data_IF_212671390093
#
_entry.id   IF_212671390093
#
_cell.length_a   1.000
_cell.length_b   1.000
_cell.length_c   1.000
_cell.angle_alpha   90.00
_cell.angle_beta   90.00
_cell.angle_gamma   90.00
#
_symmetry.space_group_name_H-M   'P 1'
#
loop_
_entity.id
_entity.type
_entity.pdbx_description
1 polymer ?
#
# COMPACT_ATOMS: atom_id res chain seq x y z
N UNK A 1 9.46 13.81 -2.61
CA UNK A 1 9.46 13.13 -2.29
C UNK A 1 10.33 11.94 -3.39
N UNK A 2 10.86 10.79 -2.11
CA UNK A 2 12.12 9.53 -2.51
C UNK A 2 11.93 8.26 -3.10
N UNK A 3 10.49 7.56 -2.87
CA UNK A 3 10.07 6.43 -3.03
C UNK A 3 8.52 6.76 -3.40
N UNK A 4 7.77 5.83 -4.51
CA UNK A 4 6.77 5.58 -4.77
C UNK A 4 6.12 4.08 -4.05
N UNK A 5 5.42 3.94 -3.28
CA UNK A 5 5.01 2.86 -2.87
C UNK A 5 3.23 2.57 -3.85
N UNK A 6 3.06 1.32 -4.11
CA UNK A 6 1.67 1.12 -4.63
C UNK A 6 1.27 -0.42 -4.66
N UNK A 7 0.13 -0.12 -3.81
CA UNK A 7 -0.53 -1.42 -3.08
C UNK A 7 -1.24 -2.51 -3.75
N UNK A 8 -1.11 -2.32 -5.23
CA UNK A 8 -1.38 -3.39 -6.06
C UNK A 8 -2.31 -3.02 -7.11
N UNK A 9 -2.82 -3.79 -8.14
CA UNK A 9 -3.73 -3.13 -9.17
C UNK A 9 -3.25 -2.21 -10.11
N UNK A 10 -2.41 -2.55 -10.80
CA UNK A 10 -1.56 -1.09 -11.50
C UNK A 10 -2.60 -0.67 -12.59
N UNK A 11 -3.32 -1.20 -13.06
CA UNK A 11 -4.56 -1.11 -14.39
C UNK A 11 -3.37 -1.20 -15.80
N UNK A 12 -2.07 -0.51 -15.64
CA UNK A 12 -1.94 -0.47 -17.13
C UNK A 12 -0.67 -1.60 -17.06
N UNK A 13 -0.57 -2.34 -16.01
CA UNK A 13 0.08 -3.73 -16.12
C UNK A 13 1.84 -2.98 -16.12
N UNK A 14 2.57 -3.88 -16.34
CA UNK A 14 4.19 -3.69 -16.80
C UNK A 14 4.53 -2.33 -17.48
N UNK A 15 3.83 -2.13 -18.14
CA UNK A 15 4.04 -0.81 -18.66
C UNK A 15 3.61 0.68 -17.90
N UNK A 16 2.78 0.93 -16.76
CA UNK A 16 2.46 1.53 -15.83
C UNK A 16 3.46 1.74 -15.01
N UNK A 17 3.20 -0.09 -14.67
CA UNK A 17 4.49 0.17 -13.51
C UNK A 17 6.07 0.85 -13.97
N UNK A 18 6.67 0.42 -15.29
CA UNK A 18 7.89 0.88 -15.40
C UNK A 18 8.01 2.07 -16.09
N UNK A 19 6.41 3.13 -16.11
CA UNK A 19 6.62 4.76 -16.62
C UNK A 19 7.02 5.04 -15.12
N UNK A 20 5.82 4.34 -13.83
CA UNK A 20 6.10 5.16 -12.56
C UNK A 20 7.50 5.17 -12.20
N UNK A 21 8.39 4.29 -12.12
CA UNK A 21 9.45 3.69 -11.66
C UNK A 21 10.47 4.65 -12.65
N UNK A 22 10.38 4.98 -14.04
CA UNK A 22 10.98 6.01 -14.00
C UNK A 22 10.80 7.62 -13.73
N UNK A 23 10.04 7.65 -12.96
CA UNK A 23 10.22 8.77 -11.77
C UNK A 23 10.86 9.19 -10.64
N UNK A 24 10.42 8.04 -10.20
CA UNK A 24 10.59 7.51 -8.08
C UNK A 24 10.95 6.32 -8.20
N UNK A 25 11.83 5.51 -7.10
CA UNK A 25 12.30 4.02 -7.06
C UNK A 25 10.86 3.55 -6.72
N UNK A 26 10.46 2.42 -7.13
CA UNK A 26 8.52 2.00 -7.09
C UNK A 26 8.85 0.97 -6.41
N UNK A 27 8.02 0.91 -5.16
CA UNK A 27 7.97 -0.79 -4.51
C UNK A 27 6.08 -0.84 -4.58
N UNK A 28 6.38 -2.29 -4.80
CA UNK A 28 4.87 -2.50 -5.32
C UNK A 28 4.31 -3.77 -5.00
N UNK A 29 2.97 -4.15 -4.81
CA UNK A 29 2.52 -5.45 -5.07
C UNK A 29 1.40 -5.84 -5.77
N UNK A 30 1.25 -7.27 -6.28
CA UNK A 30 0.16 -7.59 -7.57
C UNK A 30 -0.75 -7.31 -6.73
N UNK A 31 -1.46 -6.69 -7.02
CA UNK A 31 -3.45 -6.80 -6.68
C UNK A 31 -4.11 -8.22 -8.01
N UNK A 32 -5.34 -8.40 -7.05
CA UNK A 32 -5.85 -9.36 -7.68
C UNK A 32 -6.56 -8.80 -9.27
N UNK A 33 -6.68 -8.02 -9.82
CA UNK A 33 -7.13 -7.23 -11.12
C UNK A 33 -5.47 -7.00 -11.81
N UNK A 34 -4.37 -7.07 -11.30
CA UNK A 34 -3.25 -7.15 -12.03
C UNK A 34 -3.05 -8.28 -12.80
N UNK A 35 -2.57 -8.03 -14.00
CA UNK A 35 -1.81 -9.42 -15.08
C UNK A 35 -1.09 -10.26 -14.56
N UNK A 36 -0.58 -11.66 -15.22
CA UNK A 36 0.26 -12.16 -15.30
C UNK A 36 1.82 -12.06 -14.68
N UNK A 37 1.63 -11.07 -15.89
CA UNK A 37 3.49 -10.48 -16.45
C UNK A 37 3.83 -9.56 -15.11
N UNK A 38 2.67 -8.63 -14.49
CA UNK A 38 3.41 -7.94 -13.42
C UNK A 38 3.43 -9.20 -12.11
N UNK A 39 2.48 -10.04 -11.65
CA UNK A 39 2.78 -10.78 -10.58
C UNK A 39 4.23 -11.31 -10.52
N UNK A 40 4.93 -11.80 -11.73
CA UNK A 40 5.81 -12.65 -12.39
C UNK A 40 6.91 -11.00 -11.45
N UNK A 41 7.05 -10.06 -12.02
CA UNK A 41 7.99 -9.08 -11.37
C UNK A 41 7.58 -8.42 -9.91
N UNK A 42 6.32 -8.10 -9.57
CA UNK A 42 5.99 -7.99 -8.20
C UNK A 42 5.45 -8.70 -7.58
N UNK A 43 5.76 -9.12 -6.35
CA UNK A 43 5.03 -9.95 -5.61
C UNK A 43 3.52 -9.59 -4.55
N UNK A 44 3.27 -10.87 -4.22
CA UNK A 44 1.87 -10.40 -3.23
C UNK A 44 1.87 -10.09 -2.44
N UNK A 45 3.10 -9.59 -1.91
CA UNK A 45 3.47 -9.07 -0.74
C UNK A 45 4.94 -8.39 -0.26
N UNK A 46 5.21 -7.41 0.49
CA UNK A 46 6.80 -7.31 0.52
C UNK A 46 7.25 -7.39 1.51
N UNK A 47 7.87 -7.20 2.32
CA UNK A 47 8.08 -6.61 3.96
C UNK A 47 9.71 -6.19 3.82
N UNK A 48 9.93 -4.87 4.37
CA UNK A 48 11.72 -4.09 4.20
C UNK A 48 11.56 -3.19 5.42
N UNK A 49 12.77 -2.67 5.09
CA UNK A 49 12.55 -1.91 6.58
C UNK A 49 12.72 -0.20 5.28
N UNK A 50 12.09 0.59 5.96
CA UNK A 50 12.42 2.39 5.49
C UNK A 50 12.84 2.88 6.80
N UNK A 51 13.65 3.76 6.63
CA UNK A 51 14.07 4.34 8.00
C UNK A 51 13.70 4.43 9.40
N UNK A 52 14.51 3.00 9.43
CA UNK A 52 13.90 2.07 11.17
C UNK A 52 12.67 1.70 11.20
N UNK A 53 12.19 1.76 10.18
CA UNK A 53 10.28 0.94 10.32
C UNK A 53 10.67 0.03 9.95
N UNK A 54 9.71 -1.29 9.85
CA UNK A 54 9.49 -2.47 9.02
C UNK A 54 7.63 -2.09 8.58
N UNK A 55 8.03 -2.45 7.59
CA UNK A 55 7.06 -2.52 6.48
C UNK A 55 5.79 -3.36 6.19
N UNK A 56 5.07 -3.93 6.26
CA UNK A 56 4.65 -5.23 5.21
C UNK A 56 3.44 -4.41 4.14
N UNK A 57 3.93 -4.78 3.05
CA UNK A 57 2.57 -4.09 1.91
C UNK A 57 2.23 -5.66 1.21
N UNK A 58 0.90 -5.65 1.18
CA UNK A 58 -0.41 -6.38 0.59
C UNK A 58 -1.07 -5.67 -0.37
N UNK A 59 -1.59 -6.58 -1.17
CA UNK A 59 -3.07 -5.78 -2.21
C UNK A 59 -4.21 -6.03 -0.87
N UNK A 60 -4.60 -7.35 -0.51
CA UNK A 60 -5.51 -7.19 0.25
C UNK A 60 -5.02 -7.85 1.65
N UNK A 61 -5.73 -6.61 2.21
CA UNK A 61 -5.15 -6.88 4.06
C UNK A 61 -6.43 -6.11 4.74
N UNK A 62 -7.52 -5.31 4.57
CA UNK A 62 -8.05 -5.03 5.84
C UNK A 62 -8.16 -4.17 6.95
N UNK A 63 -8.67 -4.09 7.78
CA UNK A 63 -8.40 -2.94 8.68
C UNK A 63 -8.24 -3.98 10.50
N UNK A 64 -8.13 -3.00 11.20
CA UNK A 64 -8.06 -3.78 12.84
C UNK A 64 -9.82 -4.67 13.00
N UNK A 65 -9.69 -5.57 13.47
CA UNK A 65 -11.17 -6.51 13.77
C UNK A 65 -10.76 -7.18 12.25
N UNK A 66 -10.94 -6.95 11.39
CA UNK A 66 -11.33 -7.28 10.10
C UNK A 66 -10.24 -7.53 8.82
N UNK A 67 -9.09 -7.91 9.64
CA UNK A 67 -7.80 -8.41 8.87
C UNK A 67 -8.00 -9.13 7.80
N UNK A 68 -7.66 -9.84 6.65
CA UNK A 68 -7.84 -10.63 5.83
C UNK A 68 -6.95 -12.08 6.10
N UNK A 69 -7.46 -13.32 6.12
CA UNK A 69 -6.72 -14.18 6.70
C UNK A 69 -5.42 -14.26 6.64
N UNK A 70 -4.48 -14.15 5.41
CA UNK A 70 -3.06 -14.25 4.94
C UNK A 70 -2.12 -13.00 5.11
N UNK A 71 -3.01 -11.87 5.61
CA UNK A 71 -2.65 -10.81 5.66
C UNK A 71 -2.30 -10.66 7.34
N UNK A 72 -3.32 -11.20 8.20
CA UNK A 72 -3.33 -11.39 9.27
C UNK A 72 -2.49 -12.27 10.28
N UNK A 73 -1.99 -13.47 8.88
CA UNK A 73 -0.88 -14.48 9.27
C UNK A 73 0.45 -14.05 9.19
N UNK A 74 0.58 -12.79 8.03
CA UNK A 74 2.10 -12.04 7.84
C UNK A 74 2.19 -11.43 9.17
N UNK A 75 1.29 -10.79 8.80
CA UNK A 75 1.35 -9.32 10.28
C UNK A 75 1.71 -9.91 11.95
N UNK A 76 1.45 -11.17 12.02
CA UNK A 76 1.50 -11.48 13.23
C UNK A 76 2.53 -12.20 13.50
N UNK A 77 3.42 -12.82 12.44
CA UNK A 77 4.40 -13.24 12.07
C UNK A 77 5.63 -12.40 11.96
N UNK A 78 5.60 -11.30 11.29
CA UNK A 78 6.64 -10.21 10.59
C UNK A 78 6.63 -9.14 12.12
N UNK A 79 5.64 -8.91 12.78
CA UNK A 79 5.36 -8.05 13.48
C UNK A 79 6.08 -6.48 12.91
N UNK A 80 5.32 -5.88 11.62
CA UNK A 80 5.40 -4.54 10.93
C UNK A 80 5.34 -3.40 11.64
N UNK A 81 5.66 -2.46 11.94
CA UNK A 81 5.68 -1.22 12.22
C UNK A 81 4.15 -0.22 11.21
N UNK A 82 4.03 -0.95 10.04
CA UNK A 82 2.85 -0.25 9.30
C UNK A 82 2.56 -1.18 8.24
N UNK A 83 1.11 -1.39 8.57
CA UNK A 83 0.79 -2.39 7.39
C UNK A 83 0.34 -1.82 5.94
N UNK A 84 0.51 -1.29 4.93
CA UNK A 84 -0.05 -1.11 3.67
C UNK A 84 -0.86 -2.02 2.91
N UNK A 85 -2.05 -1.66 2.33
CA UNK A 85 -2.75 -2.41 1.47
C UNK A 85 -3.64 -1.32 0.90
N UNK A 86 -4.57 -1.98 0.25
CA UNK A 86 -5.18 -1.56 -0.72
C UNK A 86 -6.82 -2.47 -1.50
N UNK A 87 -6.78 -3.24 -2.34
CA UNK A 87 -8.14 -3.61 -2.80
C UNK A 87 -9.53 -3.04 -2.68
N UNK A 88 -10.14 -2.02 -1.54
CA UNK A 88 -11.08 -2.26 -0.47
C UNK A 88 -11.52 -0.47 -1.89
N UNK A 89 -10.34 0.45 -2.32
CA UNK A 89 -10.82 1.30 -2.83
C UNK A 89 -10.82 2.74 -1.82
N UNK A 90 -10.93 2.33 -0.71
CA UNK A 90 -11.41 3.26 0.55
C UNK A 90 -9.84 3.28 0.99
N UNK A 91 -9.98 5.29 1.30
CA UNK A 91 -8.97 5.76 2.27
C UNK A 91 -9.12 5.44 3.81
N UNK A 92 -7.98 4.79 3.97
CA UNK A 92 -8.09 4.59 5.65
C UNK A 92 -6.67 4.74 6.08
N UNK A 93 -6.65 5.88 7.45
CA UNK A 93 -5.33 5.38 8.20
C UNK A 93 -5.88 5.05 9.71
N UNK A 94 -5.16 4.18 10.17
CA UNK A 94 -6.05 3.70 11.42
C UNK A 94 -4.71 3.26 12.82
N UNK A 95 -4.81 3.02 13.59
CA UNK A 95 -3.90 2.46 14.56
C UNK A 95 -4.57 1.25 15.30
N UNK A 96 -3.93 -0.13 15.39
CA UNK A 96 -3.75 -0.80 15.74
C UNK A 96 -3.27 -1.20 16.91
N UNK A 97 -4.20 -1.07 18.12
CA UNK A 97 -3.27 -0.59 19.06
C UNK A 97 -2.67 -1.58 19.98
N UNK A 98 -3.51 -2.93 19.58
CA UNK A 98 -2.95 -4.40 19.71
C UNK A 98 -1.71 -5.01 19.46
N UNK A 99 -1.18 -3.98 18.56
CA UNK A 99 -0.24 -4.43 17.36
C UNK A 99 0.91 -3.04 17.39
N UNK A 100 0.37 -2.70 18.01
CA UNK A 100 1.30 -1.28 17.95
C UNK A 100 1.99 -0.70 16.61
N UNK A 101 1.13 -1.02 15.66
CA UNK A 101 1.12 -1.09 13.92
C UNK A 101 -0.06 0.21 13.28
N UNK A 102 0.88 0.93 12.54
CA UNK A 102 -0.20 2.00 11.78
C UNK A 102 -0.62 0.93 10.51
N UNK A 103 -1.76 1.12 10.00
CA UNK A 103 -2.66 0.32 8.87
C UNK A 103 -3.16 1.54 7.89
N UNK A 104 -2.57 1.49 6.70
CA UNK A 104 -2.40 2.40 5.70
C UNK A 104 -3.14 1.68 4.57
N UNK A 105 -4.31 2.00 3.86
CA UNK A 105 -4.99 2.19 2.69
C UNK A 105 -5.41 3.08 2.11
N UNK A 106 -3.96 4.07 1.31
CA UNK A 106 -4.42 5.08 0.31
C UNK A 106 -5.40 5.05 -0.54
N UNK A 107 -6.40 4.27 -0.60
CA UNK A 107 -8.01 4.85 -1.45
C UNK A 107 -7.67 3.98 -2.77
N UNK A 108 -7.60 4.77 -3.79
CA UNK A 108 -7.40 4.52 -5.35
C UNK A 108 -7.12 5.55 -5.87
N UNK A 109 -6.06 5.74 -6.81
CA UNK A 109 -6.03 6.72 -7.40
C UNK A 109 -6.63 7.15 -9.02
N UNK A 110 -6.73 5.60 -9.42
CA UNK A 110 -7.32 4.76 -10.64
C UNK A 110 -8.59 5.45 -10.57
N UNK A 111 -9.72 5.36 -12.24
CA UNK A 111 -10.60 5.61 -12.17
C UNK A 111 -11.89 4.44 -11.88
N UNK A 112 -10.99 3.17 -11.67
CA UNK A 112 -11.92 2.04 -11.72
C UNK A 112 -11.89 1.92 -10.33
N UNK A 113 -13.38 0.76 -10.39
CA UNK A 113 -13.64 1.03 -8.85
C UNK A 113 -15.19 1.44 -8.46
N UNK A 114 -15.70 1.19 -7.15
CA UNK A 114 -16.85 1.76 -6.86
C UNK A 114 -16.22 2.86 -5.63
N UNK A 115 -15.71 3.39 -5.55
CA UNK A 115 -15.26 4.62 -4.79
C UNK A 115 -15.61 5.92 -5.74
N UNK A 116 -15.97 6.81 -4.74
CA UNK A 116 -16.35 8.36 -5.38
C UNK A 116 -15.57 9.31 -5.57
N UNK A 117 -14.04 9.47 -5.35
CA UNK A 117 -13.05 10.30 -5.06
C UNK A 117 -12.05 9.38 -5.34
N UNK A 118 -11.18 9.92 -5.97
CA UNK A 118 -9.76 9.33 -6.18
C UNK A 118 -8.47 10.11 -5.21
N UNK A 119 -8.18 9.40 -4.65
CA UNK A 119 -7.07 9.11 -3.35
C UNK A 119 -5.78 9.04 -3.56
N UNK A 120 -4.84 9.47 -3.05
CA UNK A 120 -3.53 9.24 -2.59
C UNK A 120 -3.21 9.64 -1.52
N UNK A 121 -1.93 9.44 -0.64
CA UNK A 121 -1.24 9.48 0.20
C UNK A 121 0.19 9.95 0.30
N UNK A 122 0.79 11.19 0.42
CA UNK A 122 1.91 11.72 0.83
C UNK A 122 2.64 11.58 2.01
N UNK A 123 3.29 10.75 3.14
CA UNK A 123 3.86 11.15 4.46
C UNK A 123 5.14 10.99 4.06
N UNK A 124 6.03 11.53 5.21
CA UNK A 124 7.87 11.43 5.76
C UNK A 124 7.94 10.22 6.67
N UNK A 125 9.36 9.47 6.06
CA UNK A 125 9.75 8.32 7.42
C UNK A 125 10.98 8.64 7.12
N UNK A 126 11.27 9.54 8.83
CA UNK A 126 12.46 9.81 9.41
C UNK A 126 12.95 9.13 10.83
N UNK A 127 13.72 8.02 10.47
CA UNK A 127 14.20 8.05 11.87
C UNK A 127 13.36 6.75 12.58
N UNK A 128 12.24 6.26 11.88
CA UNK A 128 11.01 5.30 12.77
C UNK A 128 10.54 6.58 13.13
N UNK A 129 9.59 7.15 12.82
CA UNK A 129 8.77 8.57 12.83
C UNK A 129 7.95 8.88 11.82
N UNK A 130 6.69 8.77 11.48
CA UNK A 130 5.83 9.36 10.41
C UNK A 130 5.73 10.60 10.79
N UNK A 131 5.17 11.53 9.60
CA UNK A 131 5.16 13.31 9.74
C UNK A 131 4.73 13.78 8.49
N UNK A 132 4.41 14.49 8.64
CA UNK A 132 3.95 15.28 6.83
C UNK A 132 3.08 14.20 6.46
N UNK A 133 2.19 13.99 6.60
CA UNK A 133 0.91 13.15 6.27
C UNK A 133 -0.04 14.18 5.23
N UNK A 134 -0.01 14.25 3.88
CA UNK A 134 -1.30 14.50 2.90
C UNK A 134 -1.77 13.30 2.45
N UNK A 135 -3.36 14.18 2.59
CA UNK A 135 -4.02 13.27 1.72
C UNK A 135 -4.60 14.08 0.26
N UNK A 136 -4.49 13.57 -0.94
CA UNK A 136 -4.66 14.05 -2.47
C UNK A 136 -5.64 13.78 -2.76
N UNK A 137 -6.99 14.14 -2.91
CA UNK A 137 -8.07 14.07 -3.38
C UNK A 137 -8.14 14.56 -5.24
N UNK A 138 -8.74 13.51 -5.58
CA UNK A 138 -9.47 13.70 -6.99
C UNK A 138 -10.99 13.53 -7.69
N UNK A 139 -11.36 14.06 -7.99
CA UNK A 139 -12.85 14.15 -8.36
C UNK A 139 -12.83 12.87 -9.20
N UNK A 140 -13.46 11.93 -9.34
CA UNK A 140 -14.03 10.60 -10.15
C UNK A 140 -14.30 11.10 -11.84
#
# INVERSE_FOLDING_TARGET
MDEIWHAGDFGGGLDLAATISEFKPLVGVAGNCDNYDLRFTHPLHRFFECEGMKVLMTHIGGYPGRYDARARKLIDELHPDIFVCGHSHILKVVRDPKRDMLVINPGAAGIQGFHVVRTALRFRLDQGRISDMEIFELDR
#
